data_IF_499241621516
#
_entry.id   IF_499241621516
#
_cell.length_a   1.000
_cell.length_b   1.000
_cell.length_c   1.000
_cell.angle_alpha   90.00
_cell.angle_beta   90.00
_cell.angle_gamma   90.00
#
_symmetry.space_group_name_H-M   'P 1'
#
loop_
_entity.id
_entity.type
_entity.pdbx_description
1 polymer ?
#
# COMPACT_ATOMS: atom_id res chain seq x y z
N UNK A 1 -47.70 -35.30 -2.89
CA UNK A 1 -46.67 -34.97 -4.46
C UNK A 1 -45.64 -36.31 -4.34
N UNK A 2 -45.67 -36.58 -5.76
CA UNK A 2 -44.62 -37.99 -5.92
C UNK A 2 -43.20 -37.46 -6.52
N UNK A 3 -42.50 -38.40 -6.60
CA UNK A 3 -41.51 -38.34 -7.55
C UNK A 3 -40.16 -39.23 -6.83
N UNK A 4 -40.01 -40.66 -7.32
CA UNK A 4 -38.75 -40.99 -7.97
C UNK A 4 -37.75 -40.42 -8.44
N UNK A 5 -36.47 -40.88 -8.84
CA UNK A 5 -35.46 -41.64 -8.05
C UNK A 5 -33.51 -42.02 -8.97
N UNK A 6 -33.16 -43.31 -8.88
CA UNK A 6 -31.65 -42.92 -9.62
C UNK A 6 -30.59 -43.20 -9.08
N UNK A 7 -29.47 -43.52 -8.68
CA UNK A 7 -28.92 -44.60 -9.24
C UNK A 7 -27.83 -44.24 -10.35
N UNK A 8 -26.36 -45.11 -9.71
CA UNK A 8 -25.26 -44.74 -9.81
C UNK A 8 -24.85 -44.97 -11.67
N UNK A 9 -23.50 -44.21 -11.93
CA UNK A 9 -23.56 -44.11 -13.27
C UNK A 9 -21.50 -44.65 -12.75
N UNK A 10 -20.94 -45.04 -13.50
CA UNK A 10 -19.12 -45.18 -13.55
C UNK A 10 -18.35 -44.24 -14.23
N UNK A 11 -17.38 -43.67 -14.74
CA UNK A 11 -15.94 -44.18 -15.38
C UNK A 11 -14.69 -43.26 -14.66
N UNK A 12 -13.77 -43.80 -15.71
CA UNK A 12 -12.67 -43.43 -15.23
C UNK A 12 -12.22 -42.28 -16.20
N UNK A 13 -11.17 -41.91 -15.43
CA UNK A 13 -9.95 -41.85 -16.63
C UNK A 13 -8.87 -41.64 -16.32
N UNK A 14 -7.59 -42.63 -16.89
CA UNK A 14 -6.50 -43.63 -16.88
C UNK A 14 -5.54 -43.30 -17.84
N UNK A 15 -4.26 -41.93 -18.40
CA UNK A 15 -3.38 -41.48 -18.73
C UNK A 15 -2.13 -40.76 -18.39
N UNK A 16 -1.36 -40.89 -17.68
CA UNK A 16 0.00 -42.04 -18.51
C UNK A 16 0.48 -40.04 -19.61
N UNK A 17 1.58 -39.82 -19.25
CA UNK A 17 2.74 -38.90 -19.64
C UNK A 17 3.66 -39.07 -18.86
N UNK A 18 4.93 -39.78 -18.75
CA UNK A 18 6.38 -39.67 -19.63
C UNK A 18 6.96 -38.20 -19.08
N UNK A 19 7.80 -38.71 -18.36
CA UNK A 19 9.04 -38.35 -18.11
C UNK A 19 10.18 -38.14 -19.45
N UNK A 20 10.70 -37.03 -19.63
CA UNK A 20 11.85 -36.16 -21.15
C UNK A 20 12.12 -35.30 -20.86
N UNK A 21 13.88 -35.47 -20.54
CA UNK A 21 14.65 -34.83 -20.25
C UNK A 21 15.49 -34.53 -21.45
N UNK A 22 15.36 -33.15 -22.25
CA UNK A 22 16.61 -32.78 -22.92
C UNK A 22 16.77 -31.22 -22.70
N UNK A 23 17.85 -30.87 -23.61
CA UNK A 23 18.80 -29.62 -23.43
C UNK A 23 18.95 -28.70 -24.44
N UNK A 24 19.11 -27.57 -23.72
CA UNK A 24 19.68 -26.16 -24.65
C UNK A 24 19.24 -25.90 -26.07
N UNK A 25 19.20 -25.29 -26.24
CA UNK A 25 20.20 -23.55 -26.22
C UNK A 25 19.27 -22.22 -25.71
N UNK A 26 19.75 -21.43 -25.13
CA UNK A 26 19.57 -19.87 -24.85
C UNK A 26 19.17 -19.20 -26.54
N UNK A 27 17.98 -18.67 -27.25
CA UNK A 27 17.91 -17.81 -27.61
C UNK A 27 16.91 -16.62 -27.32
N UNK A 28 17.71 -15.86 -27.24
CA UNK A 28 18.00 -14.50 -27.04
C UNK A 28 17.11 -13.78 -28.23
N UNK A 29 15.56 -13.65 -28.40
CA UNK A 29 14.72 -12.69 -29.33
C UNK A 29 14.41 -11.98 -28.87
N UNK A 30 15.55 -10.95 -29.50
CA UNK A 30 15.02 -9.45 -29.53
C UNK A 30 13.97 -8.92 -29.71
N UNK A 31 13.11 -9.15 -28.31
CA UNK A 31 11.37 -8.08 -28.96
C UNK A 31 11.12 -7.17 -28.08
N UNK A 32 12.21 -6.24 -28.74
CA UNK A 32 11.90 -4.53 -28.86
C UNK A 32 10.32 -4.40 -28.99
N UNK A 33 9.85 -4.12 -27.52
CA UNK A 33 8.31 -3.09 -26.81
C UNK A 33 8.88 -2.05 -27.97
N UNK A 34 7.84 -1.80 -28.81
CA UNK A 34 7.84 -0.65 -29.72
C UNK A 34 7.46 0.26 -28.29
N UNK A 35 8.26 1.64 -28.16
CA UNK A 35 7.92 2.64 -27.68
C UNK A 35 6.96 3.22 -28.11
N UNK A 36 5.97 2.98 -27.81
CA UNK A 36 4.87 4.39 -27.82
C UNK A 36 5.16 5.32 -27.78
N UNK A 37 5.99 6.17 -28.53
CA UNK A 37 6.21 7.61 -27.93
C UNK A 37 5.00 8.33 -28.64
N UNK A 38 4.43 8.54 -27.14
CA UNK A 38 2.96 9.49 -27.00
C UNK A 38 4.46 10.73 -27.15
N UNK A 39 4.61 11.72 -27.72
CA UNK A 39 4.68 13.25 -27.91
C UNK A 39 3.56 13.49 -27.59
N UNK A 40 3.13 13.57 -26.57
CA UNK A 40 2.53 14.69 -26.51
C UNK A 40 2.36 15.44 -25.11
N UNK A 41 3.37 16.67 -24.69
CA UNK A 41 3.29 17.02 -23.30
C UNK A 41 2.40 17.99 -23.01
N UNK A 42 1.15 17.53 -22.58
CA UNK A 42 0.47 17.72 -21.89
C UNK A 42 1.20 17.96 -20.08
N UNK A 43 1.49 18.53 -19.86
CA UNK A 43 1.85 18.49 -18.42
C UNK A 43 0.57 19.23 -18.26
N UNK A 44 -0.75 18.56 -18.00
CA UNK A 44 -2.20 18.98 -17.20
C UNK A 44 -1.55 18.28 -15.63
N UNK A 45 -0.83 19.16 -15.13
CA UNK A 45 -1.06 19.56 -13.18
C UNK A 45 -2.49 20.03 -13.30
N UNK A 46 -3.37 18.93 -13.59
CA UNK A 46 -4.08 19.19 -12.86
C UNK A 46 -4.64 18.43 -10.40
N UNK A 47 -3.67 19.66 -10.63
CA UNK A 47 -4.00 19.97 -9.36
C UNK A 47 -5.18 20.60 -8.97
N UNK A 48 -6.06 19.58 -8.55
CA UNK A 48 -7.39 19.91 -8.53
C UNK A 48 -7.72 20.98 -7.23
N UNK A 49 -7.41 22.31 -7.44
CA UNK A 49 -7.56 23.30 -6.26
C UNK A 49 -9.26 23.44 -6.49
N UNK A 50 -10.08 23.51 -5.49
CA UNK A 50 -11.53 22.97 -5.36
C UNK A 50 -12.39 23.97 -6.31
N UNK A 51 -11.64 25.14 -6.97
CA UNK A 51 -12.38 26.54 -7.63
C UNK A 51 -11.99 26.39 -8.89
N UNK A 52 -11.64 24.99 -9.11
CA UNK A 52 -12.09 24.46 -10.74
C UNK A 52 -13.34 23.99 -11.24
N UNK A 53 -14.38 24.38 -11.13
CA UNK A 53 -15.55 24.23 -11.27
C UNK A 53 -15.84 24.65 -12.33
N UNK A 54 -15.24 24.65 -13.55
CA UNK A 54 -15.54 24.79 -14.80
C UNK A 54 -16.99 24.81 -15.44
N UNK A 55 -17.55 26.08 -15.10
CA UNK A 55 -19.18 26.21 -15.36
C UNK A 55 -18.56 26.18 -17.08
N UNK A 56 -20.08 25.15 -17.26
CA UNK A 56 -20.33 25.06 -18.55
C UNK A 56 -21.66 25.94 -19.11
N UNK A 57 -21.26 26.73 -20.37
CA UNK A 57 -23.01 27.17 -20.58
C UNK A 57 -24.14 26.14 -21.05
N UNK A 58 -25.00 26.76 -20.69
CA UNK A 58 -25.96 25.88 -21.49
C UNK A 58 -26.21 25.51 -22.92
N UNK A 59 -25.34 26.66 -23.65
CA UNK A 59 -25.33 26.69 -25.33
C UNK A 59 -24.85 25.51 -25.50
N UNK A 60 -23.81 25.20 -25.20
CA UNK A 60 -22.66 24.06 -25.30
C UNK A 60 -22.84 22.64 -24.66
N UNK A 61 -24.19 22.65 -23.70
CA UNK A 61 -25.00 21.77 -22.85
C UNK A 61 -25.86 20.98 -24.25
N UNK A 62 -26.63 22.19 -24.77
CA UNK A 62 -27.84 22.42 -26.05
C UNK A 62 -27.10 21.22 -27.27
N UNK A 63 -25.92 21.73 -27.60
CA UNK A 63 -25.00 21.31 -28.90
C UNK A 63 -24.28 19.97 -28.76
N UNK A 64 -23.99 19.86 -27.32
CA UNK A 64 -23.26 18.32 -27.47
C UNK A 64 -24.26 17.18 -26.61
N UNK A 65 -25.16 17.59 -25.78
CA UNK A 65 -26.12 16.60 -25.51
C UNK A 65 -27.65 17.02 -25.91
N UNK A 66 -28.29 17.88 -25.47
CA UNK A 66 -29.34 18.57 -26.04
C UNK A 66 -30.15 18.49 -24.79
N UNK A 67 -31.16 19.84 -24.89
CA UNK A 67 -32.08 20.23 -24.30
C UNK A 67 -32.53 19.48 -22.97
N UNK A 68 -32.48 17.98 -23.23
CA UNK A 68 -33.48 17.74 -21.49
C UNK A 68 -31.94 17.27 -21.07
N UNK A 69 -30.66 17.40 -21.21
CA UNK A 69 -29.62 17.80 -20.14
C UNK A 69 -29.51 18.56 -19.84
N UNK A 70 -29.60 20.10 -20.08
CA UNK A 70 -29.40 21.46 -19.81
C UNK A 70 -30.07 21.53 -17.99
N UNK A 71 -30.93 21.29 -17.34
CA UNK A 71 -31.19 21.38 -16.22
C UNK A 71 -30.93 20.35 -15.35
N UNK A 72 -30.23 18.96 -15.89
CA UNK A 72 -29.23 18.10 -15.05
C UNK A 72 -28.06 18.76 -14.28
N UNK A 73 -27.57 18.92 -15.60
CA UNK A 73 -25.74 19.76 -15.77
C UNK A 73 -26.04 20.78 -14.75
N UNK A 74 -26.61 22.10 -15.44
CA UNK A 74 -27.51 23.62 -14.86
C UNK A 74 -27.73 22.90 -13.13
N UNK A 75 -28.06 22.28 -12.70
CA UNK A 75 -28.04 21.53 -10.96
C UNK A 75 -27.01 21.12 -10.45
N UNK A 76 -26.48 20.30 -11.48
CA UNK A 76 -25.05 19.51 -11.27
C UNK A 76 -24.00 20.77 -10.79
N UNK A 77 -24.05 21.86 -11.70
CA UNK A 77 -22.71 22.70 -11.48
C UNK A 77 -22.96 23.80 -10.37
N UNK A 78 -24.22 24.17 -9.98
CA UNK A 78 -24.50 24.70 -8.80
C UNK A 78 -24.22 23.84 -6.81
N UNK A 79 -24.60 22.62 -6.96
CA UNK A 79 -23.95 21.69 -6.44
C UNK A 79 -22.78 21.43 -6.48
N UNK A 80 -21.65 21.64 -7.46
CA UNK A 80 -20.17 21.87 -7.18
C UNK A 80 -20.19 22.49 -6.80
N UNK A 81 -20.72 24.19 -7.08
CA UNK A 81 -20.10 25.55 -6.23
C UNK A 81 -20.61 25.46 -4.72
N UNK A 82 -21.72 24.37 -4.33
CA UNK A 82 -21.85 24.36 -2.39
C UNK A 82 -21.21 23.38 -1.96
N UNK A 83 -20.40 22.54 -2.62
CA UNK A 83 -19.90 21.94 -1.76
C UNK A 83 -18.42 21.88 -1.15
N UNK A 84 -17.74 21.69 0.06
CA UNK A 84 -16.76 22.20 0.83
C UNK A 84 -15.31 21.46 -0.58
N UNK A 85 -14.17 22.63 -0.61
CA UNK A 85 -13.53 22.59 -1.27
C UNK A 85 -12.22 21.81 -1.37
N UNK A 86 -12.65 20.93 0.32
CA UNK A 86 -11.71 19.79 0.81
C UNK A 86 -12.82 18.73 0.73
N UNK A 87 -12.28 17.67 -0.38
CA UNK A 87 -12.89 16.21 -0.45
C UNK A 87 -12.70 15.36 1.30
N UNK A 88 -13.60 14.81 1.79
CA UNK A 88 -13.14 13.71 2.68
C UNK A 88 -12.27 13.27 2.53
N UNK A 89 -11.09 12.49 3.20
CA UNK A 89 -10.07 11.44 2.54
C UNK A 89 -11.03 10.16 2.46
N UNK A 90 -10.46 9.52 1.10
CA UNK A 90 -10.74 8.37 0.34
C UNK A 90 -10.80 6.81 1.82
N UNK A 91 -11.80 6.08 1.81
CA UNK A 91 -12.10 5.21 2.62
C UNK A 91 -10.77 4.21 2.09
N UNK A 92 -10.53 3.31 2.76
CA UNK A 92 -9.50 2.26 2.32
C UNK A 92 -10.44 1.29 1.30
N UNK A 93 -11.39 1.10 1.68
CA UNK A 93 -12.11 0.02 0.45
C UNK A 93 -12.56 0.57 -0.58
N UNK A 94 -12.39 1.74 -1.06
CA UNK A 94 -12.30 2.51 -2.45
C UNK A 94 -11.07 2.62 -2.55
N UNK A 95 -9.37 2.48 -1.52
CA UNK A 95 -8.26 2.78 -2.25
C UNK A 95 -8.10 1.61 -2.92
N UNK A 96 -8.47 0.35 -1.99
CA UNK A 96 -7.82 -0.88 -2.33
C UNK A 96 -8.36 -1.52 -3.86
N UNK A 97 -9.48 -0.77 -4.73
CA UNK A 97 -9.88 -0.86 -5.38
C UNK A 97 -8.99 0.04 -6.93
N UNK A 98 -8.19 0.57 -6.25
CA UNK A 98 -7.82 1.87 -7.08
C UNK A 98 -6.32 0.93 -7.82
N UNK A 99 -5.80 1.35 -9.10
CA UNK A 99 -4.47 0.76 -9.36
C UNK A 99 -3.28 1.27 -8.59
N UNK A 100 -2.77 0.63 -8.26
CA UNK A 100 -1.11 0.60 -7.22
C UNK A 100 -0.62 2.29 -7.43
N UNK A 101 -0.41 3.00 -8.84
CA UNK A 101 0.27 4.01 -9.46
C UNK A 101 -1.14 5.09 -8.63
N UNK A 102 -2.38 4.78 -8.50
CA UNK A 102 -3.59 5.68 -7.82
C UNK A 102 -3.55 5.72 -6.66
N UNK A 103 -3.03 4.76 -6.28
CA UNK A 103 -3.49 4.61 -4.64
C UNK A 103 -1.74 5.63 -4.03
N UNK A 104 -1.25 5.16 -4.66
CA UNK A 104 0.21 6.05 -4.32
C UNK A 104 0.02 7.46 -4.04
N UNK A 105 -0.15 8.19 -4.99
CA UNK A 105 -0.65 9.21 -5.55
C UNK A 105 -1.76 10.12 -4.38
N UNK A 106 -2.71 9.26 -4.44
CA UNK A 106 -3.69 9.72 -3.14
C UNK A 106 -3.20 9.28 -1.72
N UNK A 107 -2.58 8.13 -1.20
CA UNK A 107 -1.90 8.45 -0.23
C UNK A 107 -0.81 9.35 -0.32
N UNK A 108 -1.33 10.41 0.56
CA UNK A 108 0.06 11.89 0.43
C UNK A 108 1.24 11.75 0.86
N UNK A 109 1.46 10.95 1.20
CA UNK A 109 2.53 10.43 2.59
C UNK A 109 2.94 8.69 2.33
N UNK A 110 3.93 8.17 1.46
CA UNK A 110 4.78 6.82 1.84
C UNK A 110 5.01 7.06 3.31
N UNK A 111 4.94 5.92 4.20
CA UNK A 111 5.10 5.72 5.45
C UNK A 111 6.17 5.66 5.70
N UNK A 112 6.85 6.02 6.46
CA UNK A 112 8.27 6.25 6.41
C UNK A 112 9.12 4.40 6.20
N UNK A 113 10.39 4.53 5.16
CA UNK A 113 10.80 3.38 4.91
C UNK A 113 11.65 2.68 6.12
N UNK A 114 12.46 3.53 6.96
CA UNK A 114 12.82 3.17 7.70
C UNK A 114 12.64 3.13 9.11
N UNK A 115 13.44 2.68 9.74
CA UNK A 115 12.13 2.01 11.49
C UNK A 115 12.04 3.56 12.27
N UNK A 116 13.62 4.12 12.61
CA UNK A 116 13.66 5.50 13.02
C UNK A 116 12.19 6.48 12.87
N UNK A 117 11.91 6.82 11.91
CA UNK A 117 10.70 8.17 11.32
C UNK A 117 9.77 7.02 10.94
N UNK A 118 9.85 5.88 10.88
CA UNK A 118 8.52 5.10 10.75
C UNK A 118 8.12 5.42 12.68
N UNK A 119 8.95 4.89 13.72
CA UNK A 119 8.43 5.04 15.02
C UNK A 119 8.41 6.13 15.51
N UNK A 120 8.84 7.06 14.83
CA UNK A 120 8.84 8.67 15.39
C UNK A 120 7.56 8.95 14.82
N UNK A 121 7.37 9.11 13.76
CA UNK A 121 5.50 8.69 13.58
C UNK A 121 4.56 7.87 14.11
N UNK A 122 5.01 6.63 14.74
CA UNK A 122 3.85 5.88 15.41
C UNK A 122 3.33 6.33 16.89
N UNK A 123 4.98 6.74 17.02
CA UNK A 123 4.78 7.38 19.03
C UNK A 123 4.45 8.72 19.00
N UNK A 124 4.61 9.68 18.33
CA UNK A 124 3.86 10.90 17.96
C UNK A 124 2.18 11.06 17.87
N UNK A 125 1.77 9.52 16.77
CA UNK A 125 0.28 9.08 16.52
C UNK A 125 -0.33 8.94 17.57
N UNK A 126 0.49 8.10 18.28
CA UNK A 126 -0.12 7.62 20.07
C UNK A 126 -0.25 8.69 20.87
N UNK A 127 0.14 9.29 21.08
CA UNK A 127 0.91 10.16 21.71
C UNK A 127 -0.49 11.22 21.97
N UNK A 128 -0.51 11.60 20.19
CA UNK A 128 -1.67 12.52 20.20
C UNK A 128 -2.78 12.31 20.15
N UNK A 129 -3.59 10.88 20.65
CA UNK A 129 -4.79 9.87 20.67
C UNK A 129 -4.51 9.49 22.32
N UNK A 130 -3.53 9.29 23.02
CA UNK A 130 -3.49 9.39 24.07
C UNK A 130 -3.45 10.75 25.41
N UNK A 131 -3.20 10.56 26.13
CA UNK A 131 -2.98 11.49 27.24
C UNK A 131 -1.66 12.04 27.31
N UNK A 132 -0.91 13.15 27.71
CA UNK A 132 0.93 13.56 26.85
C UNK A 132 1.41 12.64 28.19
N UNK A 133 2.18 11.60 27.73
CA UNK A 133 3.38 10.67 28.31
C UNK A 133 4.19 11.50 28.74
N UNK A 134 4.92 11.54 29.56
CA UNK A 134 6.34 12.66 30.18
C UNK A 134 7.47 11.84 29.55
N UNK A 135 7.53 10.73 29.40
CA UNK A 135 8.34 9.65 28.61
C UNK A 135 7.82 9.03 27.89
N UNK A 136 8.64 8.61 25.93
CA UNK A 136 7.86 7.99 25.45
C UNK A 136 8.97 6.82 25.27
N UNK A 137 10.34 6.54 25.62
CA UNK A 137 10.80 5.49 25.68
C UNK A 137 10.67 4.23 26.12
N UNK A 138 10.08 3.96 26.95
CA UNK A 138 9.42 2.32 27.01
C UNK A 138 8.18 2.32 25.96
N UNK A 139 7.61 3.16 25.38
CA UNK A 139 6.53 3.07 24.19
C UNK A 139 7.68 2.33 22.98
N UNK A 140 8.88 3.40 23.17
CA UNK A 140 9.48 3.48 21.59
C UNK A 140 10.78 1.86 21.94
N UNK A 141 11.01 1.41 23.13
CA UNK A 141 10.76 0.16 23.06
C UNK A 141 10.45 -0.97 23.01
N UNK A 142 9.27 -0.87 23.74
CA UNK A 142 8.13 -1.98 23.17
C UNK A 142 8.14 -2.44 22.03
N UNK A 143 7.49 -0.94 20.82
CA UNK A 143 7.38 -1.03 19.65
C UNK A 143 8.53 -1.41 18.75
N UNK A 144 10.29 -1.23 19.29
CA UNK A 144 11.00 -2.10 18.63
C UNK A 144 11.22 -3.32 18.80
N UNK A 145 10.88 -3.98 20.17
CA UNK A 145 10.71 -4.93 20.32
C UNK A 145 9.20 -6.02 19.36
N UNK A 146 8.02 -5.26 19.35
CA UNK A 146 7.27 -6.06 19.05
C UNK A 146 7.52 -6.22 17.20
N UNK A 147 8.26 -4.83 16.48
CA UNK A 147 8.69 -5.32 14.96
C UNK A 147 9.62 -6.42 14.81
N UNK A 148 10.79 -6.16 16.19
CA UNK A 148 11.85 -7.31 15.67
C UNK A 148 10.64 -8.70 16.17
N UNK A 149 9.73 -8.83 16.85
CA UNK A 149 9.62 -10.19 17.33
C UNK A 149 8.70 -10.63 15.86
N UNK A 150 7.88 -9.63 15.16
CA UNK A 150 6.59 -9.69 13.78
C UNK A 150 8.21 -9.88 12.64
N UNK A 151 9.09 -9.52 12.85
CA UNK A 151 9.88 -10.17 11.70
C UNK A 151 10.78 -11.92 11.86
N UNK A 152 10.78 -11.82 13.50
CA UNK A 152 11.81 -13.49 13.75
C UNK A 152 10.24 -14.04 13.31
N UNK A 153 9.39 -14.06 13.33
CA UNK A 153 8.09 -15.23 13.20
C UNK A 153 7.91 -14.93 11.62
N UNK A 154 8.17 -14.19 10.82
CA UNK A 154 8.06 -13.98 9.58
C UNK A 154 9.73 -15.29 8.89
N UNK A 155 10.51 -14.58 9.44
CA UNK A 155 11.98 -15.09 9.34
C UNK A 155 11.86 -16.83 9.23
N UNK A 156 11.35 -16.87 10.53
CA UNK A 156 11.15 -18.40 10.72
C UNK A 156 10.43 -19.21 9.81
N UNK A 157 9.81 -18.42 9.27
CA UNK A 157 8.08 -18.93 8.64
C UNK A 157 8.72 -19.16 6.78
N UNK A 158 9.64 -18.16 6.79
CA UNK A 158 10.39 -17.91 5.25
C UNK A 158 11.11 -18.84 4.66
N UNK A 159 11.31 -19.79 3.72
CA UNK A 159 12.40 -20.44 3.30
C UNK A 159 13.15 -19.99 2.62
N UNK A 160 13.04 -18.56 2.13
CA UNK A 160 13.82 -17.56 1.46
C UNK A 160 14.92 -16.57 2.55
N UNK A 161 15.07 -16.90 3.88
CA UNK A 161 15.43 -16.39 4.46
C UNK A 161 16.93 -16.80 5.06
N UNK A 162 18.11 -16.64 4.93
CA UNK A 162 19.21 -16.99 5.23
C UNK A 162 19.98 -15.55 5.77
N UNK A 163 20.14 -16.36 7.13
CA UNK A 163 21.16 -15.34 7.93
C UNK A 163 22.87 -14.86 7.50
N UNK A 164 22.79 -15.72 6.58
CA UNK A 164 24.79 -15.44 5.84
C UNK A 164 25.12 -14.08 4.98
N UNK A 165 23.21 -14.72 4.23
CA UNK A 165 22.92 -13.74 2.92
C UNK A 165 22.57 -12.24 3.38
N UNK A 166 21.47 -11.93 4.54
CA UNK A 166 21.01 -11.01 5.32
C UNK A 166 21.58 -10.40 6.71
N UNK A 167 22.71 -9.91 6.66
CA UNK A 167 23.59 -9.78 7.70
C UNK A 167 22.70 -8.63 8.62
N UNK A 168 22.15 -7.42 7.33
CA UNK A 168 21.38 -6.24 8.05
C UNK A 168 20.45 -6.70 9.30
N UNK A 169 19.39 -7.73 8.15
CA UNK A 169 18.43 -8.55 8.72
C UNK A 169 18.89 -8.99 9.93
N UNK A 170 20.09 -9.97 10.14
CA UNK A 170 20.18 -10.72 11.43
C UNK A 170 20.65 -10.10 12.67
N UNK A 171 21.50 -8.73 12.55
CA UNK A 171 21.93 -7.89 13.07
C UNK A 171 20.58 -6.84 13.79
N UNK A 172 19.65 -6.86 13.15
CA UNK A 172 18.07 -6.15 13.48
C UNK A 172 17.70 -7.13 14.52
N UNK A 173 17.17 -8.60 14.28
CA UNK A 173 16.71 -9.46 14.37
C UNK A 173 17.75 -10.44 15.82
N UNK A 174 18.50 -10.07 15.69
CA UNK A 174 19.32 -10.34 17.21
C UNK A 174 19.31 -9.34 18.57
N UNK A 175 19.64 -9.93 19.36
CA UNK A 175 19.23 -9.43 20.98
C UNK A 175 20.30 -7.85 21.11
N UNK A 176 19.24 -7.12 21.29
CA UNK A 176 19.50 -5.59 21.55
C UNK A 176 21.32 -5.84 22.51
N UNK A 177 22.35 -5.65 21.59
CA UNK A 177 23.15 -5.39 22.38
C UNK A 177 23.51 -4.13 23.16
N UNK A 178 22.51 -4.58 24.68
CA UNK A 178 22.91 -3.11 25.49
C UNK A 178 24.34 -3.21 26.07
N UNK A 179 25.15 -2.61 25.76
CA UNK A 179 26.20 -2.88 26.97
C UNK A 179 26.18 -2.61 28.56
N UNK A 180 26.05 -3.74 29.53
CA UNK A 180 25.94 -3.02 31.03
C UNK A 180 26.98 -3.63 31.57
N UNK A 181 27.78 -1.69 31.11
CA UNK A 181 29.42 -1.51 31.79
C UNK A 181 29.43 -0.21 32.31
N UNK A 182 28.86 0.46 33.40
CA UNK A 182 29.61 1.40 34.21
C UNK A 182 29.07 0.65 35.64
N UNK A 183 30.02 -0.02 36.29
CA UNK A 183 29.35 -0.08 37.68
C UNK A 183 30.13 1.13 38.59
N UNK A 184 29.27 1.39 39.59
CA UNK A 184 29.33 2.87 40.26
C UNK A 184 30.81 2.73 40.82
N UNK A 185 31.79 3.50 40.91
CA UNK A 185 32.64 3.83 41.79
C UNK A 185 32.35 4.62 43.09
N UNK A 186 31.86 3.78 43.97
CA UNK A 186 31.06 4.38 45.32
C UNK A 186 32.80 4.75 45.72
N UNK A 187 32.33 6.49 45.87
CA UNK A 187 32.97 7.63 46.40
C UNK A 187 32.75 7.56 48.10
N UNK A 188 33.72 7.09 48.64
CA UNK A 188 33.90 6.83 50.19
C UNK A 188 34.48 7.91 50.78
N UNK A 189 34.42 8.70 51.85
CA UNK A 189 34.81 10.18 52.37
C UNK A 189 35.93 10.05 53.51
N UNK A 190 36.82 10.57 52.94
CA UNK A 190 37.99 10.72 54.37
C UNK A 190 38.09 12.32 54.32
#
# INVERSE_FOLDING_TARGET
TPASPAASHQTTPNHTATSTSESSPLRSANMRIPKIEITETATSERNGTPDNVRFVPPVLLLQHWGEEWVPVFTRDQQRQQERPATPEPYSDAYMSGMPARKRRCVRQNRPPTQLEPLLNVSVREAVERSAPVPDNMPLRRAFREYMRNAARTRAVSSEDYDPQHYASAERFLGPTRHNPEQPESAKEPQ
#
